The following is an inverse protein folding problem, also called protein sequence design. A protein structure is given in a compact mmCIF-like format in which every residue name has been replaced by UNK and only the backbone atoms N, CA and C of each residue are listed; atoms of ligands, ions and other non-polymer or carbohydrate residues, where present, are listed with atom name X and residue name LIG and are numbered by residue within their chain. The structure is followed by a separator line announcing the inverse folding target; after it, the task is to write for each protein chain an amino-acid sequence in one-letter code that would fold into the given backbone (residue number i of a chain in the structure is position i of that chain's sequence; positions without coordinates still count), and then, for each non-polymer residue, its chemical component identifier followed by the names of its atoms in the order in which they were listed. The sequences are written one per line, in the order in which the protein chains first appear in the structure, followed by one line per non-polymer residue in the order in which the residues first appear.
data_IF_036018904691
#
_entry.id   IF_036018904691
#
_cell.length_a   1.000
_cell.length_b   1.000
_cell.length_c   1.000
_cell.angle_alpha   90.00
_cell.angle_beta   90.00
_cell.angle_gamma   90.00
#
_symmetry.space_group_name_H-M   'P 1'
#
loop_
_entity.id
_entity.type
_entity.pdbx_description
1 polymer ?
#
# COMPACT_ATOMS: atom_id res chain seq x y z
N UNK A 1 59.63 5.94 18.48
CA UNK A 1 59.35 5.36 17.26
C UNK A 1 58.18 5.50 16.21
N UNK A 2 58.56 5.80 14.97
CA UNK A 2 57.34 6.42 14.44
C UNK A 2 57.33 5.00 13.46
N UNK A 3 55.63 4.76 13.66
CA UNK A 3 55.07 3.58 12.83
C UNK A 3 55.20 4.09 11.56
N UNK A 4 56.01 3.33 10.54
CA UNK A 4 55.49 3.41 9.15
C UNK A 4 54.57 2.49 9.42
N UNK A 5 53.27 3.03 8.53
CA UNK A 5 52.53 2.39 7.60
C UNK A 5 52.69 1.82 6.11
N UNK A 6 52.81 0.46 6.34
CA UNK A 6 53.52 -0.03 4.83
C UNK A 6 51.95 -0.77 4.29
N UNK A 7 52.41 0.67 3.36
CA UNK A 7 51.15 0.41 1.84
C UNK A 7 51.36 -0.94 1.07
N UNK A 8 50.72 -1.46 1.22
CA UNK A 8 51.25 -2.88 0.77
C UNK A 8 51.35 -2.65 -0.92
N UNK A 9 52.71 -2.68 -1.47
CA UNK A 9 52.85 -2.25 -2.91
C UNK A 9 52.35 -3.03 -3.85
N UNK A 10 51.46 -4.01 -3.70
CA UNK A 10 51.04 -4.53 -4.95
C UNK A 10 49.33 -4.92 -5.63
N UNK A 11 48.81 -3.90 -4.50
CA UNK A 11 47.69 -3.05 -5.14
C UNK A 11 47.59 -2.26 -5.91
N UNK A 12 47.82 -2.57 -7.27
CA UNK A 12 47.44 -1.73 -8.16
C UNK A 12 46.33 -1.27 -8.55
N UNK A 13 46.58 0.30 -8.29
CA UNK A 13 45.07 1.38 -8.62
C UNK A 13 44.40 0.36 -9.65
N UNK A 14 42.97 0.43 -9.35
CA UNK A 14 41.96 0.07 -10.67
C UNK A 14 42.36 0.90 -11.41
N UNK A 15 42.21 0.68 -12.73
CA UNK A 15 41.99 1.88 -13.84
C UNK A 15 40.58 2.19 -14.19
N UNK A 16 40.68 3.47 -14.10
CA UNK A 16 38.97 4.28 -14.37
C UNK A 16 38.24 3.07 -15.27
N UNK A 17 38.41 2.16 -15.67
CA UNK A 17 37.75 1.60 -17.34
C UNK A 17 37.23 0.11 -16.46
N UNK A 18 38.19 -0.08 -14.90
CA UNK A 18 37.67 -1.00 -14.51
C UNK A 18 36.73 -0.60 -13.55
N UNK A 19 36.16 0.66 -12.94
CA UNK A 19 35.55 1.18 -12.07
C UNK A 19 33.96 0.56 -12.33
N UNK A 20 33.19 0.45 -13.45
CA UNK A 20 31.80 0.34 -14.10
C UNK A 20 31.73 -1.01 -13.80
N UNK A 21 32.93 -2.30 -14.19
CA UNK A 21 32.53 -3.23 -13.91
C UNK A 21 32.50 -3.89 -12.26
N UNK A 22 33.58 -2.94 -11.42
CA UNK A 22 33.44 -3.12 -10.32
C UNK A 22 32.17 -2.83 -9.44
N UNK A 23 31.31 -1.88 -9.94
CA UNK A 23 29.99 -1.28 -9.41
C UNK A 23 29.10 -2.62 -9.46
N UNK A 24 29.20 -2.46 -10.70
CA UNK A 24 28.42 -3.68 -11.47
C UNK A 24 28.40 -5.21 -10.72
N UNK A 25 29.90 -5.25 -10.59
CA UNK A 25 29.85 -6.74 -9.50
C UNK A 25 29.29 -6.79 -8.23
N UNK A 26 30.13 -5.54 -7.73
CA UNK A 26 29.08 -5.84 -6.40
C UNK A 26 27.46 -5.74 -5.91
N UNK A 27 27.07 -5.05 -7.43
CA UNK A 27 25.96 -4.97 -7.16
C UNK A 27 25.14 -6.29 -7.17
N UNK A 28 25.66 -6.63 -8.09
CA UNK A 28 25.21 -8.31 -8.51
C UNK A 28 25.13 -9.38 -7.35
N UNK A 29 26.09 -8.87 -6.71
CA UNK A 29 26.57 -9.73 -5.53
C UNK A 29 25.72 -9.81 -4.55
N UNK A 30 25.43 -8.51 -3.98
CA UNK A 30 24.87 -7.68 -2.87
C UNK A 30 23.62 -7.91 -3.36
N UNK A 31 22.91 -8.20 -4.28
CA UNK A 31 21.56 -8.25 -4.50
C UNK A 31 21.59 -10.36 -4.51
N UNK A 32 22.21 -11.12 -5.07
CA UNK A 32 22.53 -12.17 -4.99
C UNK A 32 22.11 -13.00 -3.34
N UNK A 33 23.17 -12.40 -2.29
CA UNK A 33 23.28 -12.38 -1.11
C UNK A 33 21.65 -11.85 -0.12
N UNK A 34 21.33 -10.99 -1.00
CA UNK A 34 20.28 -9.99 0.20
C UNK A 34 19.08 -9.85 -0.26
N UNK A 35 19.08 -9.89 -1.51
CA UNK A 35 17.83 -9.61 -2.32
C UNK A 35 16.54 -10.73 -2.46
N UNK A 36 15.50 -10.75 -1.82
CA UNK A 36 14.62 -11.90 -1.20
C UNK A 36 13.52 -12.12 -2.11
N UNK A 37 13.21 -11.23 -3.22
CA UNK A 37 11.54 -11.57 -3.68
C UNK A 37 12.17 -11.92 -5.35
N UNK A 38 13.11 -12.41 -5.88
CA UNK A 38 13.12 -12.65 -6.96
C UNK A 38 12.52 -13.70 -7.16
N UNK A 39 11.85 -15.07 -6.47
CA UNK A 39 11.02 -15.79 -6.80
C UNK A 39 9.60 -14.89 -7.21
N UNK A 40 9.24 -13.98 -6.35
CA UNK A 40 8.09 -13.43 -6.43
C UNK A 40 7.90 -12.71 -7.91
N UNK A 41 8.78 -12.20 -7.90
CA UNK A 41 8.81 -10.99 -9.76
C UNK A 41 9.46 -12.33 -10.75
N UNK A 42 9.38 -13.38 -10.53
CA UNK A 42 9.56 -14.34 -11.34
C UNK A 42 10.94 -14.17 -12.10
N UNK A 43 11.97 -13.76 -11.70
CA UNK A 43 13.41 -13.52 -12.26
C UNK A 43 14.38 -14.17 -11.98
N UNK A 44 15.00 -15.04 -13.50
CA UNK A 44 16.39 -15.33 -13.09
C UNK A 44 17.39 -14.83 -13.27
N UNK A 45 18.16 -14.40 -11.94
CA UNK A 45 18.90 -13.70 -11.31
C UNK A 45 20.13 -13.87 -12.32
N UNK A 46 21.01 -15.13 -12.39
CA UNK A 46 21.81 -15.41 -12.90
C UNK A 46 21.71 -14.65 -14.96
N UNK A 47 20.89 -14.93 -14.98
CA UNK A 47 20.43 -14.55 -16.20
C UNK A 47 20.72 -12.85 -16.79
N UNK A 48 20.45 -12.13 -15.43
CA UNK A 48 20.33 -10.71 -15.73
C UNK A 48 22.31 -10.61 -15.59
N UNK A 49 22.59 -11.43 -14.99
CA UNK A 49 24.36 -11.11 -15.25
C UNK A 49 24.97 -11.35 -16.38
N UNK A 50 24.51 -12.23 -17.05
CA UNK A 50 25.59 -12.86 -18.72
C UNK A 50 24.77 -11.92 -19.47
N UNK A 51 23.44 -11.49 -19.08
CA UNK A 51 22.85 -10.26 -20.33
C UNK A 51 23.66 -9.36 -20.41
N UNK A 52 24.43 -8.95 -19.44
CA UNK A 52 24.50 -7.52 -19.01
C UNK A 52 26.21 -7.30 -19.25
N UNK A 53 26.68 -8.51 -18.51
CA UNK A 53 28.31 -8.12 -18.36
C UNK A 53 28.94 -8.02 -19.58
N UNK A 54 28.91 -8.25 -20.93
CA UNK A 54 29.46 -8.19 -22.21
C UNK A 54 29.80 -6.82 -22.23
N UNK A 55 28.25 -6.35 -22.14
CA UNK A 55 28.46 -4.71 -21.99
C UNK A 55 28.87 -3.29 -21.16
N UNK A 56 28.59 -4.38 -20.06
CA UNK A 56 29.26 -3.56 -18.51
C UNK A 56 31.02 -3.62 -19.62
N UNK A 57 31.81 -5.25 -19.51
CA UNK A 57 32.94 -4.86 -19.57
C UNK A 57 33.62 -3.83 -20.74
N UNK A 58 32.70 -3.21 -22.02
CA UNK A 58 33.44 -2.24 -22.89
C UNK A 58 32.94 -1.28 -22.35
N UNK A 59 31.92 -0.32 -20.86
CA UNK A 59 32.08 0.75 -20.69
C UNK A 59 33.36 1.80 -19.94
N UNK A 60 33.81 2.99 -20.53
CA UNK A 60 34.63 3.66 -19.86
C UNK A 60 34.18 4.51 -18.83
N UNK A 61 33.21 4.83 -18.27
CA UNK A 61 32.24 6.16 -17.39
C UNK A 61 31.11 5.06 -16.62
N UNK A 62 31.22 5.65 -15.53
CA UNK A 62 30.12 4.86 -14.38
C UNK A 62 28.87 5.18 -14.44
N UNK A 63 28.61 6.80 -15.62
CA UNK A 63 27.18 6.85 -15.72
C UNK A 63 26.67 6.13 -16.99
N UNK A 64 27.64 5.32 -17.71
CA UNK A 64 26.94 4.43 -18.27
C UNK A 64 26.28 3.12 -18.38
N UNK A 65 26.29 2.99 -16.42
CA UNK A 65 25.84 2.33 -15.92
C UNK A 65 24.37 2.39 -16.01
N UNK A 66 24.16 3.95 -15.78
CA UNK A 66 22.91 3.88 -15.44
C UNK A 66 21.76 3.42 -15.94
N UNK A 67 21.63 3.54 -17.12
CA UNK A 67 20.51 2.79 -18.37
C UNK A 67 20.43 1.54 -18.55
N UNK A 68 21.99 0.72 -17.88
CA UNK A 68 22.07 -0.68 -17.44
C UNK A 68 21.07 -1.22 -16.21
N UNK A 69 21.36 -0.25 -14.97
CA UNK A 69 20.65 -0.68 -14.17
C UNK A 69 19.26 -0.15 -13.61
N UNK A 70 19.17 0.85 -15.02
CA UNK A 70 17.31 1.27 -15.14
C UNK A 70 16.92 0.08 -15.83
N UNK A 71 17.51 -1.01 -17.19
CA UNK A 71 16.69 -1.72 -17.42
C UNK A 71 16.80 -3.15 -16.36
N UNK A 72 17.47 -2.86 -15.72
CA UNK A 72 17.39 -4.16 -14.64
C UNK A 72 16.43 -4.35 -13.82
N UNK A 73 16.06 -2.96 -13.24
CA UNK A 73 15.19 -2.64 -12.10
C UNK A 73 14.18 -2.71 -12.96
N UNK A 74 13.54 -2.48 -14.14
CA UNK A 74 12.52 -2.35 -15.09
C UNK A 74 12.26 -4.28 -15.21
N UNK A 75 13.41 -5.07 -15.07
CA UNK A 75 12.57 -6.14 -15.07
C UNK A 75 12.28 -6.85 -13.85
N UNK A 76 12.43 -6.45 -12.66
CA UNK A 76 12.47 -6.58 -11.15
C UNK A 76 11.13 -6.60 -10.66
N UNK A 77 10.88 -5.16 -11.59
CA UNK A 77 9.54 -4.20 -11.11
C UNK A 77 9.36 -4.00 -9.60
N UNK A 78 10.07 -4.19 -8.86
CA UNK A 78 10.27 -4.08 -7.35
C UNK A 78 10.31 -2.09 -7.14
N UNK A 79 9.21 -1.93 -6.94
CA UNK A 79 9.00 -0.09 -6.30
C UNK A 79 10.12 0.08 -5.03
N UNK A 80 10.34 -0.74 -4.54
CA UNK A 80 10.88 -0.62 -3.07
C UNK A 80 12.47 -0.65 -3.41
N UNK A 81 12.68 -1.33 -4.78
CA UNK A 81 14.28 -1.51 -5.52
C UNK A 81 14.67 0.00 -5.82
N UNK A 82 16.02 0.52 -5.35
CA UNK A 82 16.26 1.85 -6.30
C UNK A 82 18.11 1.52 -5.36
N UNK A 83 18.83 2.02 -6.56
CA UNK A 83 20.34 2.71 -6.24
C UNK A 83 20.38 4.06 -6.48
N UNK A 84 21.37 4.29 -5.65
CA UNK A 84 21.57 5.15 -4.85
C UNK A 84 22.87 5.84 -6.22
N UNK A 85 22.79 7.02 -6.68
CA UNK A 85 24.06 7.46 -7.78
C UNK A 85 24.52 8.54 -7.11
N UNK A 86 26.06 8.32 -6.77
CA UNK A 86 26.60 9.86 -6.18
C UNK A 86 26.86 10.99 -7.29
N UNK A 87 26.02 12.01 -6.41
CA UNK A 87 25.79 13.35 -6.97
C UNK A 87 24.83 13.39 -7.98
N UNK A 88 23.87 12.17 -8.13
CA UNK A 88 22.99 12.11 -9.34
C UNK A 88 21.35 11.84 -8.76
N UNK A 89 20.25 11.82 -8.67
CA UNK A 89 19.03 11.31 -8.46
C UNK A 89 18.93 9.74 -8.59
N UNK A 90 18.33 8.98 -7.87
CA UNK A 90 18.74 7.55 -7.78
C UNK A 90 17.81 6.89 -8.87
N UNK A 91 18.27 5.91 -9.48
CA UNK A 91 17.81 4.86 -10.46
C UNK A 91 16.51 4.05 -9.62
N UNK A 92 15.55 3.74 -10.05
CA UNK A 92 14.36 2.74 -9.41
C UNK A 92 13.55 2.62 -10.55
N UNK A 93 12.78 1.56 -10.27
CA UNK A 93 11.61 0.67 -11.19
C UNK A 93 10.75 1.99 -11.25
N UNK A 94 9.61 2.95 -11.89
CA UNK A 94 8.98 3.88 -12.25
C UNK A 94 7.68 3.24 -12.30
N UNK A 95 6.95 3.18 -11.15
CA UNK A 95 5.55 2.76 -11.46
C UNK A 95 4.83 3.45 -13.16
N UNK A 96 4.61 2.95 -14.30
CA UNK A 96 3.61 3.46 -15.04
C UNK A 96 2.70 4.41 -15.09
N UNK A 97 2.37 5.67 -14.53
CA UNK A 97 1.22 6.22 -14.35
C UNK A 97 1.47 7.27 -13.62
N UNK A 98 1.58 8.44 -14.08
CA UNK A 98 1.32 10.00 -13.54
C UNK A 98 -0.36 9.82 -13.08
N UNK A 99 -0.56 10.80 -11.85
CA UNK A 99 -2.16 11.02 -11.24
C UNK A 99 -2.77 11.65 -12.65
N UNK A 100 -1.64 12.22 -13.49
CA UNK A 100 -2.37 12.73 -15.00
C UNK A 100 -2.56 12.26 -15.48
N UNK A 101 -2.15 10.82 -15.92
CA UNK A 101 -2.03 10.24 -17.00
C UNK A 101 -3.54 8.89 -16.59
N UNK A 102 -4.36 8.95 -15.54
CA UNK A 102 -5.52 8.55 -15.03
C UNK A 102 -6.44 9.42 -14.79
N UNK A 103 -6.12 10.68 -15.06
CA UNK A 103 -7.56 11.94 -15.29
C UNK A 103 -7.43 12.01 -13.53
N UNK A 104 -6.98 11.99 -12.98
CA UNK A 104 -6.89 12.35 -11.81
C UNK A 104 -6.18 13.48 -11.01
N UNK A 105 -6.53 14.60 -10.99
CA UNK A 105 -6.21 15.88 -9.93
C UNK A 105 -6.38 15.81 -8.58
N UNK A 106 -5.24 15.74 -7.71
CA UNK A 106 -5.26 15.28 -6.43
C UNK A 106 -5.96 16.57 -5.58
N UNK A 107 -6.22 17.22 -6.07
CA UNK A 107 -6.87 18.50 -5.68
C UNK A 107 -8.44 18.49 -5.00
N UNK A 108 -8.72 17.24 -5.88
CA UNK A 108 -10.21 17.39 -6.38
C UNK A 108 -11.48 16.31 -5.02
N UNK A 109 -10.33 15.46 -4.87
CA UNK A 109 -11.09 14.19 -3.79
C UNK A 109 -11.29 15.36 -2.66
N UNK A 110 -10.37 16.20 -2.03
CA UNK A 110 -9.92 16.48 -0.32
C UNK A 110 -10.84 17.51 -0.60
N UNK A 111 -10.66 18.22 -1.91
CA UNK A 111 -11.74 19.74 -1.80
C UNK A 111 -13.56 19.46 -1.14
N UNK A 112 -13.87 18.29 -1.46
CA UNK A 112 -15.34 17.58 -1.97
C UNK A 112 -15.70 17.62 -0.49
N UNK A 113 -15.26 16.89 0.44
CA UNK A 113 -15.36 17.00 2.51
C UNK A 113 -15.16 17.93 2.98
N UNK A 114 -14.87 19.06 2.37
CA UNK A 114 -14.44 19.94 3.64
C UNK A 114 -15.88 20.84 3.91
N UNK A 115 -16.95 21.22 3.60
CA UNK A 115 -17.60 21.78 3.74
C UNK A 115 -18.95 21.50 4.98
N UNK A 116 -18.92 20.47 5.08
CA UNK A 116 -19.68 19.61 6.30
C UNK A 116 -18.73 19.85 7.75
N UNK A 117 -19.72 20.29 8.75
CA UNK A 117 -19.46 21.22 9.91
C UNK A 117 -19.30 20.15 11.39
N UNK A 118 -19.43 18.68 10.91
CA UNK A 118 -19.61 17.49 11.47
C UNK A 118 -17.83 17.07 11.35
N UNK A 119 -17.11 17.37 10.59
CA UNK A 119 -15.72 16.51 9.62
C UNK A 119 -15.07 16.85 10.88
N UNK A 120 -13.99 15.71 11.66
CA UNK A 120 -12.95 16.04 11.64
C UNK A 120 -11.85 15.77 10.85
N UNK A 121 -11.28 17.20 10.34
CA UNK A 121 -9.78 16.60 9.29
C UNK A 121 -8.27 17.11 10.15
N UNK A 122 -7.37 16.24 10.02
CA UNK A 122 -6.01 16.70 10.52
C UNK A 122 -5.26 17.17 9.69
N UNK A 123 -5.55 17.90 9.30
CA UNK A 123 -4.39 17.94 7.61
C UNK A 123 -3.06 17.62 7.75
N UNK A 124 -2.57 17.98 9.18
CA UNK A 124 -0.93 17.86 9.60
C UNK A 124 -0.59 16.23 9.64
N UNK A 125 -1.97 15.28 9.50
CA UNK A 125 -1.74 13.47 9.96
C UNK A 125 -1.88 13.19 8.33
N UNK A 126 -2.68 13.80 7.34
CA UNK A 126 -3.24 13.48 6.24
C UNK A 126 -4.60 12.10 6.38
N UNK A 127 -5.35 12.58 7.66
CA UNK A 127 -6.23 11.55 7.95
C UNK A 127 -7.33 12.42 8.47
N UNK A 128 -9.00 12.05 7.76
CA UNK A 128 -9.69 12.75 8.20
C UNK A 128 -10.90 11.44 8.41
N UNK A 129 -11.83 11.93 8.98
CA UNK A 129 -13.20 11.30 9.04
C UNK A 129 -14.51 12.02 8.57
N UNK A 130 -15.22 11.36 8.00
CA UNK A 130 -16.58 11.84 7.71
C UNK A 130 -17.89 11.52 8.26
N UNK A 131 -19.41 11.85 8.71
CA UNK A 131 -20.27 11.42 8.61
C UNK A 131 -21.15 11.31 7.45
N UNK A 132 -21.44 10.07 6.89
CA UNK A 132 -22.19 10.41 5.49
C UNK A 132 -24.03 9.80 6.16
N UNK A 133 -24.41 10.41 5.76
CA UNK A 133 -26.17 10.01 5.85
C UNK A 133 -26.31 9.95 4.32
N UNK A 134 -27.03 8.92 4.40
CA UNK A 134 -28.23 8.39 2.92
C UNK A 134 -29.78 7.86 3.20
N UNK A 135 -29.91 8.24 2.20
CA UNK A 135 -31.90 7.82 2.21
C UNK A 135 -31.62 7.17 1.41
N UNK A 136 -32.64 5.86 1.97
CA UNK A 136 -33.16 5.13 0.46
C UNK A 136 -34.20 4.56 1.38
N UNK A 137 -35.70 4.68 0.15
CA UNK A 137 -36.87 4.84 0.70
C UNK A 137 -37.21 5.39 1.96
N UNK A 138 -37.21 4.37 2.97
CA UNK A 138 -38.09 4.90 4.69
C UNK A 138 -37.30 4.97 5.80
N UNK A 139 -35.57 4.67 4.72
CA UNK A 139 -34.59 4.62 5.95
C UNK A 139 -33.48 5.49 5.75
N UNK A 140 -32.94 6.27 6.95
CA UNK A 140 -31.91 6.94 7.31
C UNK A 140 -30.65 5.41 7.62
N UNK A 141 -29.40 5.79 6.57
CA UNK A 141 -27.99 5.12 6.98
C UNK A 141 -27.63 5.83 7.38
N UNK A 142 -26.11 5.75 8.80
CA UNK A 142 -25.59 6.58 9.10
C UNK A 142 -24.15 5.88 9.20
N UNK A 143 -23.31 6.40 7.97
CA UNK A 143 -21.65 5.88 7.54
C UNK A 143 -20.67 6.50 8.10
N UNK A 144 -19.69 6.15 8.32
CA UNK A 144 -18.69 6.92 9.08
C UNK A 144 -17.56 6.36 8.19
N UNK A 145 -16.96 7.62 7.47
CA UNK A 145 -16.12 7.67 6.50
C UNK A 145 -14.37 8.17 6.86
N UNK A 146 -13.92 7.30 6.78
CA UNK A 146 -12.10 7.33 7.36
C UNK A 146 -11.30 7.38 6.12
N UNK A 147 -10.63 8.69 5.95
CA UNK A 147 -9.62 8.25 5.08
C UNK A 147 -8.64 8.63 5.73
N UNK A 148 -7.50 7.41 5.40
CA UNK A 148 -6.04 7.71 5.72
C UNK A 148 -5.21 7.91 4.50
N UNK A 149 -4.49 9.09 3.98
CA UNK A 149 -3.77 9.36 2.95
C UNK A 149 -2.03 8.86 3.32
N UNK A 150 -1.77 8.58 4.38
CA UNK A 150 -0.69 8.05 4.62
C UNK A 150 -0.36 7.11 6.10
N UNK A 151 0.22 6.80 6.11
CA UNK A 151 0.72 5.46 7.45
C UNK A 151 1.93 6.32 8.04
N UNK A 152 2.23 8.01 8.04
CA UNK A 152 3.41 8.54 8.59
C UNK A 152 3.76 8.11 10.05
N UNK A 153 5.03 8.15 10.64
CA UNK A 153 5.45 7.66 11.93
C UNK A 153 4.53 8.67 12.81
N UNK A 154 4.08 9.62 12.60
CA UNK A 154 3.46 11.22 13.57
C UNK A 154 2.03 10.88 13.38
N UNK A 155 1.21 9.86 13.23
CA UNK A 155 -0.13 9.54 12.89
C UNK A 155 -0.04 8.11 13.83
N UNK A 156 1.18 7.47 14.32
CA UNK A 156 0.48 6.08 15.29
C UNK A 156 -0.52 6.49 16.51
N UNK A 157 0.29 7.39 17.22
CA UNK A 157 -1.03 7.85 18.42
C UNK A 157 -2.33 8.25 18.49
N UNK A 158 -2.64 9.02 17.02
CA UNK A 158 -4.13 9.53 16.56
C UNK A 158 -5.17 8.30 16.21
N UNK A 159 -4.69 7.16 16.15
CA UNK A 159 -5.70 6.08 15.12
C UNK A 159 -6.91 5.79 16.28
N UNK A 160 -6.14 4.81 17.58
CA UNK A 160 -7.15 4.84 18.20
C UNK A 160 -8.28 5.87 18.95
N UNK A 161 -7.66 7.42 19.35
CA UNK A 161 -8.55 8.22 19.45
C UNK A 161 -9.89 8.30 18.67
N UNK A 162 -9.09 8.00 17.21
CA UNK A 162 -10.21 8.75 16.04
C UNK A 162 -11.05 7.79 15.72
N UNK A 163 -10.73 6.65 15.81
CA UNK A 163 -11.75 5.36 15.37
C UNK A 163 -12.45 4.99 16.61
N UNK A 164 -12.18 5.36 18.13
CA UNK A 164 -13.04 5.55 19.22
C UNK A 164 -14.29 6.24 18.99
N UNK A 165 -14.11 7.41 18.12
CA UNK A 165 -14.98 8.81 18.47
C UNK A 165 -15.38 7.94 17.02
N UNK A 166 -15.47 7.29 15.97
CA UNK A 166 -16.21 6.46 14.71
C UNK A 166 -17.11 5.89 15.47
N UNK A 167 -16.90 4.83 16.18
CA UNK A 167 -17.27 3.60 17.31
C UNK A 167 -18.67 4.56 17.82
N UNK A 168 -18.26 5.57 18.51
CA UNK A 168 -19.32 5.99 19.26
C UNK A 168 -20.55 6.63 18.59
N UNK A 169 -20.04 6.70 17.40
CA UNK A 169 -21.22 7.02 16.83
C UNK A 169 -22.18 5.98 16.39
N UNK A 170 -21.72 4.98 16.63
CA UNK A 170 -22.65 3.81 16.05
C UNK A 170 -23.33 3.60 14.64
N UNK A 171 -22.14 3.71 13.58
CA UNK A 171 -23.02 3.95 12.18
C UNK A 171 -23.03 2.54 11.98
N UNK A 172 -24.23 2.23 11.33
CA UNK A 172 -24.78 1.78 10.52
C UNK A 172 -23.52 1.07 9.19
N UNK A 173 -22.15 1.43 8.75
CA UNK A 173 -21.03 0.57 8.49
C UNK A 173 -19.80 1.86 8.52
N UNK A 174 -18.98 1.37 7.89
CA UNK A 174 -17.24 2.09 7.81
C UNK A 174 -16.96 2.01 6.28
N UNK A 175 -16.84 3.16 5.60
CA UNK A 175 -15.87 3.15 4.93
C UNK A 175 -14.71 3.59 5.04
N UNK A 176 -13.51 2.63 4.73
CA UNK A 176 -11.77 3.00 4.74
C UNK A 176 -11.05 3.24 3.83
N UNK A 177 -10.82 4.71 3.61
CA UNK A 177 -10.33 5.35 2.05
C UNK A 177 -8.99 5.40 2.33
N UNK A 178 -8.36 4.11 1.44
CA UNK A 178 -7.43 4.20 1.31
C UNK A 178 -6.57 4.69 -0.19
N UNK A 179 -6.69 4.87 -0.85
CA UNK A 179 -6.53 5.60 -2.53
C UNK A 179 -5.76 6.48 -2.22
N UNK A 180 -4.92 7.11 -2.90
CA UNK A 180 -3.77 7.35 -2.50
C UNK A 180 -2.70 7.39 -1.76
N UNK A 181 -3.21 6.71 -1.19
CA UNK A 181 -2.26 6.12 0.28
C UNK A 181 -0.76 5.30 -0.18
N UNK A 182 0.14 5.93 -0.61
CA UNK A 182 1.77 5.66 -1.32
C UNK A 182 3.03 5.76 -0.24
N UNK A 183 2.62 6.17 1.12
CA UNK A 183 3.48 6.10 1.97
C UNK A 183 3.33 6.11 3.28
N UNK A 184 4.44 5.85 4.17
CA UNK A 184 4.41 5.42 5.55
C UNK A 184 5.32 4.58 5.94
N UNK A 185 5.18 4.05 7.07
CA UNK A 185 5.66 3.14 7.70
C UNK A 185 4.73 1.79 8.71
N UNK A 186 5.37 0.56 7.82
CA UNK A 186 4.56 -0.80 8.57
C UNK A 186 4.61 -0.50 10.22
N UNK A 187 5.29 -0.63 10.98
CA UNK A 187 4.43 -0.22 12.37
C UNK A 187 3.56 0.94 12.64
N UNK A 188 3.58 2.05 12.13
CA UNK A 188 2.37 3.06 11.66
C UNK A 188 1.30 2.11 11.51
N UNK A 189 0.82 1.74 10.06
CA UNK A 189 -0.09 1.00 9.58
C UNK A 189 -0.87 0.13 10.98
N UNK A 190 0.20 -1.09 11.49
CA UNK A 190 0.10 -2.29 12.48
C UNK A 190 -1.13 -1.02 13.58
N UNK A 191 -0.57 0.06 14.10
CA UNK A 191 -1.17 1.21 14.78
C UNK A 191 -2.83 0.77 14.73
N UNK A 192 -3.19 1.58 13.47
CA UNK A 192 -4.04 1.50 12.52
C UNK A 192 -5.30 0.31 12.58
N UNK A 193 -4.46 -0.91 12.42
CA UNK A 193 -4.89 -2.24 11.71
C UNK A 193 -5.56 -2.74 13.09
N UNK A 194 -4.67 -2.67 14.30
CA UNK A 194 -5.10 -3.18 15.53
C UNK A 194 -6.26 -2.36 16.12
N UNK A 195 -6.73 -1.60 15.93
CA UNK A 195 -8.53 -1.04 16.18
C UNK A 195 -9.34 -1.81 15.25
N UNK A 196 -9.05 -2.56 14.54
CA UNK A 196 -10.07 -3.56 13.80
C UNK A 196 -10.07 -5.07 14.01
N UNK A 197 -9.15 -5.39 14.96
CA UNK A 197 -9.09 -7.13 15.06
C UNK A 197 -9.12 -6.78 16.85
N UNK A 198 -9.59 -7.81 17.25
CA UNK A 198 -9.68 -7.97 19.10
C UNK A 198 -8.56 -9.41 19.37
N UNK A 199 -8.07 -9.71 20.14
CA UNK A 199 -7.17 -10.43 21.05
C UNK A 199 -5.60 -10.69 20.08
N UNK A 200 -5.11 -11.29 20.14
CA UNK A 200 -4.05 -11.89 19.61
C UNK A 200 -3.91 -12.57 18.67
N UNK A 201 -3.73 -12.48 17.50
CA UNK A 201 -3.67 -13.12 16.22
C UNK A 201 -2.71 -13.10 15.60
N UNK A 202 -1.99 -13.90 14.50
CA UNK A 202 -1.75 -13.65 13.20
C UNK A 202 -2.47 -12.81 12.18
N UNK A 203 -1.17 -12.15 11.72
CA UNK A 203 -2.13 -11.39 10.61
C UNK A 203 -1.48 -11.60 9.32
N UNK A 204 -0.11 -11.69 9.13
CA UNK A 204 0.72 -12.69 8.05
C UNK A 204 1.81 -13.19 8.63
N UNK A 205 2.67 -13.47 7.68
CA UNK A 205 4.04 -14.22 8.22
C UNK A 205 5.21 -13.99 7.23
N UNK A 206 6.48 -13.78 7.94
CA UNK A 206 7.33 -13.12 7.60
C UNK A 206 8.58 -14.29 7.07
N UNK A 207 8.91 -13.87 5.75
CA UNK A 207 10.16 -15.26 4.98
C UNK A 207 11.00 -14.41 5.13
N UNK A 208 12.34 -15.07 5.35
CA UNK A 208 13.56 -14.01 5.46
C UNK A 208 14.65 -15.48 4.56
N UNK A 209 16.24 -14.69 4.30
CA UNK A 209 17.00 -15.40 3.75
C UNK A 209 17.51 -16.35 5.16
N UNK A 210 17.90 -17.85 4.59
CA UNK A 210 18.84 -18.68 6.08
C UNK A 210 19.93 -17.89 6.15
N UNK A 211 20.69 -17.98 4.71
CA UNK A 211 21.77 -17.71 4.66
C UNK A 211 22.43 -16.65 3.53
N UNK A 212 23.37 -15.93 3.39
CA UNK A 212 23.90 -15.44 2.08
C UNK A 212 24.83 -16.07 1.05
N UNK A 213 24.88 -17.76 1.45
CA UNK A 213 25.17 -19.02 0.47
C UNK A 213 24.25 -19.34 -0.73
N UNK A 214 22.94 -19.33 -0.42
CA UNK A 214 21.99 -20.03 -1.11
C UNK A 214 20.84 -18.95 -1.16
N UNK A 215 20.49 -17.99 -2.44
CA UNK A 215 19.34 -17.64 -2.53
C UNK A 215 18.20 -17.87 -2.20
N UNK A 216 18.00 -19.43 -2.65
CA UNK A 216 16.27 -20.25 -2.85
C UNK A 216 16.22 -20.41 -0.75
N UNK A 217 17.39 -20.69 -0.20
CA UNK A 217 17.33 -20.79 1.37
C UNK A 217 16.72 -20.00 2.11
N UNK A 218 15.01 -20.10 2.35
CA UNK A 218 14.59 -18.95 2.82
C UNK A 218 14.15 -19.73 4.22
N UNK A 219 14.12 -18.96 5.11
CA UNK A 219 13.37 -19.40 6.84
C UNK A 219 12.06 -20.46 6.69
N UNK A 220 11.71 -20.81 7.22
CA UNK A 220 9.96 -21.24 7.84
C UNK A 220 9.40 -20.12 8.10
N UNK A 221 8.35 -20.14 7.66
CA UNK A 221 7.45 -18.73 7.65
C UNK A 221 7.30 -18.76 9.20
N UNK A 222 7.48 -17.28 9.70
CA UNK A 222 7.26 -16.79 10.90
C UNK A 222 6.23 -15.93 11.12
N UNK A 223 5.25 -16.12 12.25
CA UNK A 223 3.77 -15.71 12.20
C UNK A 223 4.34 -14.20 12.73
N UNK A 224 3.31 -13.18 12.04
CA UNK A 224 3.71 -11.87 12.54
C UNK A 224 2.16 -11.36 13.11
N UNK A 225 2.11 -11.72 14.51
CA UNK A 225 0.76 -11.23 15.35
C UNK A 225 0.94 -10.49 16.10
N UNK A 226 -0.66 -9.56 15.99
CA UNK A 226 -0.95 -8.10 16.33
C UNK A 226 -1.93 -8.97 17.83
N UNK A 227 -1.46 -7.68 18.68
CA UNK A 227 -2.07 -7.56 19.92
C UNK A 227 -3.75 -6.74 19.42
N UNK A 228 -5.23 -6.97 19.11
CA UNK A 228 -6.04 -6.11 18.68
C UNK A 228 -6.31 -5.44 19.96
N UNK A 229 -7.20 -4.53 19.64
CA UNK A 229 -7.80 -3.09 20.27
C UNK A 229 -9.48 -3.67 20.31
N UNK A 230 -9.67 -3.77 19.06
CA UNK A 230 -11.06 -4.28 19.23
C UNK A 230 -11.95 -2.98 18.83
N UNK A 231 -11.64 -1.75 19.30
CA UNK A 231 -12.04 -0.46 19.02
C UNK A 231 -13.37 -0.32 18.30
N UNK A 232 -12.95 -0.86 16.85
CA UNK A 232 -14.36 -0.98 16.09
C UNK A 232 -14.67 -2.24 16.06
N UNK A 233 -16.08 -2.45 16.32
CA UNK A 233 -16.66 -3.85 16.53
C UNK A 233 -17.10 -4.69 15.46
N UNK A 234 -16.66 -5.78 14.86
CA UNK A 234 -16.81 -6.63 13.91
C UNK A 234 -18.01 -7.23 13.33
N UNK A 235 -19.16 -6.69 14.43
CA UNK A 235 -20.59 -6.48 13.94
C UNK A 235 -20.88 -5.28 13.03
N UNK A 236 -19.75 -4.38 12.59
CA UNK A 236 -20.18 -2.98 12.20
C UNK A 236 -19.72 -3.74 10.40
N UNK A 237 -19.86 -3.86 9.58
CA UNK A 237 -19.68 -4.25 8.44
C UNK A 237 -18.73 -2.63 7.23
N UNK A 238 -17.69 -3.22 6.97
CA UNK A 238 -16.42 -2.69 6.39
C UNK A 238 -16.43 -2.56 5.27
N UNK A 239 -16.28 -1.48 3.94
CA UNK A 239 -15.60 -1.31 2.73
C UNK A 239 -14.10 -0.44 2.58
N UNK A 240 -13.31 -1.12 1.80
CA UNK A 240 -12.18 -0.52 2.01
C UNK A 240 -11.87 0.16 0.52
N UNK A 241 -11.69 1.18 0.44
CA UNK A 241 -11.66 1.55 -1.07
C UNK A 241 -9.93 2.00 -1.34
N UNK A 242 -9.80 1.20 -2.46
CA UNK A 242 -8.50 1.41 -3.15
C UNK A 242 -7.89 1.58 -4.49
N UNK A 243 -7.35 2.17 -4.81
CA UNK A 243 -6.86 2.51 -6.44
C UNK A 243 -5.17 1.65 -6.47
N UNK A 244 -4.79 2.36 -7.83
CA UNK A 244 -3.77 1.98 -8.40
C UNK A 244 -2.64 2.59 -7.27
N UNK A 245 -2.61 3.71 -6.66
CA UNK A 245 -1.81 4.25 -6.10
C UNK A 245 -1.56 3.84 -5.11
N UNK A 246 -2.10 2.83 -3.74
CA UNK A 246 -2.19 2.20 -2.74
C UNK A 246 -1.55 1.66 -2.61
N UNK A 247 -0.24 1.68 -2.05
CA UNK A 247 0.83 0.84 -2.63
C UNK A 247 1.58 1.27 -0.76
N UNK A 248 2.53 0.22 -0.75
CA UNK A 248 3.20 0.02 0.16
C UNK A 248 2.74 -0.41 1.26
N UNK A 249 2.54 0.01 2.79
CA UNK A 249 1.73 -0.49 3.97
C UNK A 249 0.31 -0.19 3.87
N UNK A 250 -0.08 0.81 3.14
CA UNK A 250 -1.52 0.52 2.61
C UNK A 250 -2.17 -0.59 1.68
N UNK A 251 -1.95 -1.08 0.99
CA UNK A 251 -1.65 -2.00 0.21
C UNK A 251 -1.82 -3.14 1.28
N UNK A 252 -0.83 -3.19 2.25
CA UNK A 252 -0.35 -4.36 3.42
C UNK A 252 -1.74 -4.35 4.30
N UNK A 253 -2.43 -3.46 4.40
CA UNK A 253 -3.49 -2.62 5.22
C UNK A 253 -4.81 -3.11 4.66
N UNK A 254 -4.48 -3.26 3.21
CA UNK A 254 -6.09 -3.32 2.91
C UNK A 254 -6.12 -4.82 2.69
N UNK A 255 -5.27 -5.29 2.65
CA UNK A 255 -5.04 -7.27 2.68
C UNK A 255 -5.35 -7.50 3.70
N UNK A 256 -4.95 -7.07 4.92
CA UNK A 256 -5.46 -7.49 6.64
C UNK A 256 -6.13 -7.12 6.67
N UNK A 257 -6.95 -5.90 6.29
CA UNK A 257 -8.67 -5.52 6.51
C UNK A 257 -9.19 -6.95 5.68
N UNK A 258 -8.95 -7.42 4.55
CA UNK A 258 -10.10 -8.22 3.69
C UNK A 258 -10.12 -9.30 4.43
N UNK A 259 -9.48 -9.79 4.96
CA UNK A 259 -9.37 -11.22 5.79
C UNK A 259 -10.06 -11.30 7.05
N UNK A 260 -10.73 -9.94 7.71
CA UNK A 260 -12.01 -9.71 8.61
C UNK A 260 -13.34 -10.22 8.00
N UNK A 261 -13.99 -10.74 8.14
CA UNK A 261 -15.52 -11.55 7.94
C UNK A 261 -16.55 -10.49 7.38
N UNK A 262 -16.36 -9.04 8.23
CA UNK A 262 -17.17 -8.15 7.54
C UNK A 262 -16.44 -6.95 6.74
N UNK A 263 -15.47 -7.35 6.16
CA UNK A 263 -15.41 -6.52 5.17
C UNK A 263 -14.65 -6.94 3.78
N UNK A 264 -15.12 -5.80 3.04
CA UNK A 264 -14.83 -6.06 1.22
C UNK A 264 -14.28 -5.07 0.89
N UNK A 265 -13.47 -5.15 0.00
CA UNK A 265 -12.62 -4.44 -0.75
C UNK A 265 -12.94 -4.07 -1.71
N UNK A 266 -13.17 -2.94 -2.72
CA UNK A 266 -13.60 -2.60 -3.65
C UNK A 266 -12.68 -1.38 -4.13
N UNK A 267 -12.89 -1.29 -5.50
CA UNK A 267 -11.89 0.15 -6.54
C UNK A 267 -10.92 -0.74 -7.49
N UNK A 268 -10.01 -0.05 -7.98
CA UNK A 268 -8.77 0.16 -8.38
C UNK A 268 -8.16 -1.25 -8.59
N UNK A 269 -7.59 -2.03 -9.34
CA UNK A 269 -6.18 -2.52 -9.14
C UNK A 269 -5.12 -2.17 -8.25
N UNK A 270 -4.74 -2.40 -7.10
CA UNK A 270 -3.54 -1.97 -6.62
C UNK A 270 -2.03 -2.21 -7.65
N UNK A 271 -1.38 -1.30 -7.20
CA UNK A 271 0.60 -1.27 -7.58
C UNK A 271 0.99 -2.93 -6.97
N UNK A 272 1.36 -3.32 -6.79
CA UNK A 272 2.13 -4.32 -6.72
C UNK A 272 3.12 -4.29 -6.23
N UNK A 273 3.30 -4.96 -5.09
CA UNK A 273 4.41 -4.73 -3.99
C UNK A 273 4.40 -3.96 -3.02
N UNK A 274 5.85 -3.71 -1.92
CA UNK A 274 5.66 -2.87 -1.13
C UNK A 274 5.26 -3.02 0.38
N UNK A 275 5.07 -4.44 0.23
CA UNK A 275 4.56 -5.06 1.80
C UNK A 275 6.40 -5.92 2.77
N UNK A 276 7.23 -5.90 1.70
CA UNK A 276 8.54 -6.49 2.17
C UNK A 276 9.37 -5.53 2.80
N UNK A 277 10.31 -5.65 3.87
CA UNK A 277 10.97 -4.96 4.43
C UNK A 277 11.94 -4.48 3.89
N UNK A 278 12.60 -2.95 3.87
CA UNK A 278 13.64 -2.77 3.04
C UNK A 278 15.08 -2.27 4.03
N UNK A 279 16.30 -2.97 3.51
CA UNK A 279 17.27 -2.61 3.61
C UNK A 279 18.37 -2.06 2.93
N UNK A 280 19.81 -1.36 3.31
CA UNK A 280 20.42 -0.66 2.29
C UNK A 280 21.70 -1.12 2.16
N UNK A 281 22.48 -1.02 1.96
CA UNK A 281 23.89 -1.00 1.95
C UNK A 281 24.90 -0.36 0.93
N UNK A 282 26.21 -0.21 1.19
CA UNK A 282 26.68 0.51 0.43
C UNK A 282 27.75 -0.46 -0.39
N UNK A 283 27.59 0.52 -1.72
CA UNK A 283 28.43 -0.50 -3.32
C UNK A 283 29.92 0.52 -3.28
N UNK A 284 30.69 -0.26 -3.76
CA UNK A 284 32.03 0.53 -4.04
C UNK A 284 31.80 2.08 -4.81
N UNK A 285 32.75 2.74 -4.84
CA UNK A 285 32.76 4.37 -5.57
C UNK A 285 31.49 5.01 -5.11
N UNK A 286 31.26 4.44 -3.69
CA UNK A 286 29.80 5.47 -3.31
C UNK A 286 28.61 5.66 -3.69
N UNK A 287 28.81 4.26 -4.63
CA UNK A 287 26.92 4.22 -5.10
C UNK A 287 26.46 3.07 -3.64
N UNK A 288 24.68 3.55 -3.57
CA UNK A 288 24.30 2.85 -2.49
C UNK A 288 23.23 2.10 -3.51
N UNK A 289 22.83 0.85 -2.45
CA UNK A 289 21.44 0.00 -2.82
C UNK A 289 20.75 -0.47 -1.77
N UNK A 290 19.34 -0.40 -2.54
CA UNK A 290 18.52 -0.50 -1.41
C UNK A 290 17.34 -1.96 -2.03
N UNK A 291 16.67 -2.49 -1.37
CA UNK A 291 16.57 -3.80 -1.54
C UNK A 291 15.38 -4.15 -0.60
N UNK A 292 14.76 -4.92 -0.90
CA UNK A 292 13.44 -5.91 -0.29
C UNK A 292 14.32 -7.40 0.25
N UNK A 293 14.40 -7.55 1.90
CA UNK A 293 14.89 -8.20 2.63
C UNK A 293 14.10 -9.27 3.70
N UNK A 294 12.65 -9.20 3.10
CA UNK A 294 11.82 -10.22 3.69
C UNK A 294 10.75 -10.72 2.47
N UNK A 295 10.31 -11.70 2.83
CA UNK A 295 8.70 -12.17 1.90
C UNK A 295 7.64 -12.30 3.03
N UNK A 296 6.78 -11.50 2.40
CA UNK A 296 5.61 -11.04 3.71
C UNK A 296 4.42 -12.15 3.12
N UNK A 297 3.90 -12.98 3.71
CA UNK A 297 2.58 -13.43 3.13
C UNK A 297 1.68 -13.11 3.59
N UNK A 298 0.53 -13.06 3.53
CA UNK A 298 -0.90 -12.95 4.06
C UNK A 298 -1.67 -14.45 4.92
N UNK A 299 -2.10 -14.21 5.53
CA UNK A 299 -2.97 -15.61 6.23
C UNK A 299 -3.40 -16.37 5.05
N UNK A 300 -3.86 -16.15 3.69
CA UNK A 300 -4.34 -16.88 2.85
C UNK A 300 -3.20 -16.99 2.01
N UNK A 301 -2.12 -16.59 2.55
CA UNK A 301 -0.72 -17.05 1.68
C UNK A 301 -0.31 -16.31 0.50
N UNK A 302 -1.37 -15.20 0.11
CA UNK A 302 -1.11 -14.30 -1.62
C UNK A 302 0.28 -13.79 -0.45
N UNK A 303 1.37 -13.83 -1.92
CA UNK A 303 1.80 -12.43 -1.44
C UNK A 303 1.90 -11.00 -1.19
N UNK A 304 2.58 -10.56 -0.17
CA UNK A 304 2.45 -8.85 -0.09
C UNK A 304 3.28 -8.16 -1.72
N UNK A 305 3.69 -8.85 -2.25
CA UNK A 305 4.63 -8.37 -3.18
C UNK A 305 3.26 -8.19 -4.70
N UNK A 306 2.05 -8.97 -4.44
CA UNK A 306 1.09 -9.31 -5.55
C UNK A 306 0.59 -7.77 -5.35
N UNK A 307 -0.26 -7.86 -6.31
CA UNK A 307 -1.47 -6.56 -6.60
C UNK A 307 -2.51 -7.59 -5.64
N UNK A 308 -3.60 -6.34 -4.95
CA UNK A 308 -4.49 -6.83 -4.65
C UNK A 308 -5.89 -7.89 -5.15
N UNK A 309 -6.30 -8.85 -4.49
CA UNK A 309 -7.34 -9.11 -5.47
C UNK A 309 -8.61 -8.79 -4.82
N UNK A 310 -9.35 -7.76 -5.69
CA UNK A 310 -10.13 -6.54 -5.03
C UNK A 310 -11.59 -7.78 -4.72
N UNK A 311 -12.92 -7.57 -3.98
CA UNK A 311 -14.06 -8.21 -4.52
C UNK A 311 -14.88 -7.52 -5.32
N UNK A 312 -14.69 -6.37 -5.78
CA UNK A 312 -15.13 -5.81 -6.75
C UNK A 312 -14.43 -4.76 -7.39
N UNK A 313 -14.21 -4.59 -8.69
CA UNK A 313 -13.87 -4.10 -9.18
C UNK A 313 -14.67 -2.60 -9.67
N UNK A 314 -14.05 -1.35 -9.29
CA UNK A 314 -14.51 -0.12 -9.42
C UNK A 314 -13.61 0.57 -10.51
N UNK A 315 -14.74 0.97 -11.78
CA UNK A 315 -13.91 2.06 -12.84
C UNK A 315 -14.10 2.93 -11.93
N UNK A 316 -12.96 4.00 -11.97
CA UNK A 316 -13.34 5.35 -11.95
C UNK A 316 -12.86 6.12 -13.21
N UNK A 317 -14.27 6.12 -13.62
CA UNK A 317 -14.56 6.75 -14.76
C UNK A 317 -15.02 8.31 -13.96
N UNK A 318 -14.30 9.57 -14.87
CA UNK A 318 -14.65 10.40 -14.77
C UNK A 318 -16.00 10.85 -14.10
N UNK A 319 -15.64 11.37 -13.03
CA UNK A 319 -16.59 12.13 -12.18
C UNK A 319 -18.26 12.24 -13.08
N UNK A 320 -18.95 11.55 -12.29
CA UNK A 320 -20.12 11.81 -12.72
C UNK A 320 -20.86 13.30 -12.06
N UNK A 321 -20.44 14.09 -12.70
CA UNK A 321 -21.56 15.33 -12.00
C UNK A 321 -23.11 15.38 -12.43
N UNK A 322 -23.76 15.26 -11.57
CA UNK A 322 -25.42 15.38 -11.58
C UNK A 322 -25.79 16.64 -11.11
N UNK A 323 -26.80 17.07 -12.00
CA UNK A 323 -27.36 18.56 -11.95
C UNK A 323 -28.51 18.20 -11.08
N UNK A 324 -28.50 18.72 -9.75
CA UNK A 324 -29.41 18.86 -8.69
C UNK A 324 -30.08 20.48 -8.99
N UNK A 325 -31.39 20.74 -8.30
CA UNK A 325 -31.83 22.19 -8.19
C UNK A 325 -32.16 21.80 -6.55
N UNK A 326 -31.52 22.48 -5.92
CA UNK A 326 -31.79 22.68 -4.36
C UNK A 326 -32.39 24.05 -4.02
N UNK A 327 -33.25 24.61 -3.46
CA UNK A 327 -34.10 25.80 -3.07
C UNK A 327 -33.59 26.72 -4.75
N UNK A 328 -34.49 26.40 -6.09
CA UNK A 328 -34.03 27.09 -7.05
C UNK A 328 -32.77 27.06 -7.85
N UNK A 329 -31.49 26.56 -6.88
CA UNK A 329 -30.26 27.00 -7.54
C UNK A 329 -29.79 26.08 -8.14
N UNK A 330 -28.93 25.85 -9.08
CA UNK A 330 -28.40 24.62 -9.58
C UNK A 330 -26.82 24.51 -9.04
N UNK A 331 -26.98 22.67 -8.34
CA UNK A 331 -25.62 22.74 -7.76
C UNK A 331 -25.40 21.61 -9.00
N UNK A 332 -24.29 21.36 -8.76
CA UNK A 332 -23.24 20.41 -9.14
C UNK A 332 -22.88 19.75 -8.24
N UNK A 333 -23.57 18.44 -8.44
CA UNK A 333 -22.83 17.21 -7.37
C UNK A 333 -21.83 16.40 -7.70
N UNK A 334 -20.79 16.32 -7.52
CA UNK A 334 -19.76 15.47 -7.61
C UNK A 334 -20.45 13.84 -6.97
N UNK A 335 -20.15 13.28 -8.11
CA UNK A 335 -20.43 11.54 -7.65
C UNK A 335 -18.84 10.97 -7.57
N UNK A 336 -18.13 10.42 -6.49
CA UNK A 336 -17.29 9.80 -6.43
C UNK A 336 -17.81 8.32 -6.78
N UNK A 337 -17.37 7.74 -8.05
CA UNK A 337 -18.16 6.22 -8.19
C UNK A 337 -18.10 5.25 -7.34
N UNK A 338 -16.74 5.04 -6.41
CA UNK A 338 -16.17 4.19 -5.30
C UNK A 338 -17.13 4.30 -4.23
N UNK A 339 -17.28 5.62 -3.90
CA UNK A 339 -18.08 5.87 -2.72
C UNK A 339 -19.28 5.65 -2.52
N UNK A 340 -20.00 5.98 -4.15
CA UNK A 340 -21.45 5.55 -4.35
C UNK A 340 -21.73 4.16 -4.44
N UNK A 341 -20.38 3.23 -4.66
CA UNK A 341 -20.64 2.00 -4.77
C UNK A 341 -20.15 1.08 -3.45
N UNK A 342 -19.68 1.80 -2.63
CA UNK A 342 -19.23 1.57 -1.19
C UNK A 342 -20.86 1.73 0.07
N UNK A 343 -21.39 3.10 -0.43
CA UNK A 343 -22.67 2.95 0.10
C UNK A 343 -23.71 1.96 -0.32
N UNK A 344 -24.03 1.62 -1.61
CA UNK A 344 -24.61 0.83 -2.13
C UNK A 344 -24.60 -0.33 -1.40
N UNK A 345 -23.09 -1.36 -1.54
CA UNK A 345 -22.56 -2.05 -0.53
C UNK A 345 -22.94 -2.54 0.94
N UNK A 346 -22.65 -1.46 1.65
CA UNK A 346 -23.20 -1.76 3.12
C UNK A 346 -24.46 -2.02 2.92
N UNK A 347 -25.12 -0.65 2.76
CA UNK A 347 -27.13 -0.81 2.58
C UNK A 347 -27.11 -2.33 2.20
N UNK A 348 -26.73 -2.99 1.16
CA UNK A 348 -27.02 -4.43 1.10
C UNK A 348 -26.52 -5.49 2.31
N UNK A 349 -25.54 -5.01 2.76
CA UNK A 349 -25.06 -6.23 3.96
C UNK A 349 -25.91 -5.88 5.76
N UNK A 350 -26.41 -4.76 5.49
CA UNK A 350 -27.47 -4.82 6.69
C UNK A 350 -28.75 -5.16 6.65
N UNK A 351 -29.11 -5.88 7.15
CA UNK A 351 -30.13 -6.66 7.10
C UNK A 351 -31.16 -5.26 7.68
N UNK A 352 -32.28 -5.82 6.88
CA UNK A 352 -33.62 -5.10 6.69
C UNK A 352 -34.20 -5.68 8.39
N UNK A 353 -34.08 -4.75 9.47
CA UNK A 353 -34.43 -4.64 10.50
C UNK A 353 -36.19 -4.36 9.95
N UNK A 354 -36.88 -6.02 10.13
CA UNK A 354 -38.09 -5.82 10.42
C UNK A 354 -38.76 -4.98 11.38
N UNK A 355 -39.69 -3.89 10.90
CA UNK A 355 -40.10 -3.22 11.64
C UNK A 355 -40.62 -3.89 12.92
N UNK A 356 -41.04 -3.61 14.05
CA UNK A 356 -41.92 -4.15 15.01
C UNK A 356 -43.98 -3.81 14.52
N UNK A 357 -43.58 -3.18 13.12
CA UNK A 357 -45.03 -3.38 12.44
C UNK A 357 -45.20 -4.70 11.92
N UNK A 358 -45.61 -5.74 12.34
CA UNK A 358 -46.19 -7.20 11.61
C UNK A 358 -45.57 -7.57 10.15
N UNK A 359 -45.49 -8.87 10.01
CA UNK A 359 -45.63 -9.40 9.18
C UNK A 359 -46.89 -9.18 8.23
N UNK A 360 -46.54 -8.87 7.35
CA UNK A 360 -47.98 -8.81 6.55
C UNK A 360 -47.56 -9.09 5.20
N UNK A 361 -48.50 -10.35 4.88
CA UNK A 361 -49.13 -11.21 4.04
C UNK A 361 -49.06 -10.57 2.45
N UNK A 362 -49.03 -10.95 1.84
CA UNK A 362 -48.85 -10.89 0.07
C UNK A 362 -49.68 -10.25 -0.71
N UNK A 363 -50.96 -9.55 0.46
CA UNK A 363 -52.06 -9.38 0.43
C UNK A 363 -52.01 -7.55 0.63
N UNK A 364 -51.27 -7.28 2.12
CA UNK A 364 -50.86 -6.02 2.65
C UNK A 364 -51.86 -6.45 3.89
N UNK A 365 -52.07 -7.40 4.56
CA UNK A 365 -52.63 -7.54 5.50
C UNK A 365 -51.70 -8.14 6.94
N UNK A 366 -51.87 -7.44 7.88
CA UNK A 366 -51.00 -7.65 9.06
C UNK A 366 -51.39 -9.26 9.42
N UNK A 367 -50.15 -9.86 9.53
CA UNK A 367 -50.36 -11.51 10.26
C UNK A 367 -50.00 -11.51 11.55
N UNK A 368 -51.37 -11.70 12.35
CA UNK A 368 -50.86 -12.07 14.01
C UNK A 368 -50.26 -13.18 14.58
#
# INVERSE_FOLDING_TARGET
MVGLCACNPWEQPEEEKDIPLAIFKTFWEQMDKHYTCFEEHFVNWDSIYYTNISQVNELQNTEDLVPIFQSILNTLKDPQLWIGVPQKASIQYRLNGSLESHGITTAKGTDFFIDNKNNEYLPSHQIYTLRLSHKCEDREFHFAYVSALSFRNKNATIYKPLLEQVAQLQPDGIIVDLRYNNKGEFPTMIEFVRQFYEGNRPILYTVQRESEENRYNMTHPEPYSIDGEGTVPDSIPIIVIVNFLTFGPANVCAYILQALPNTTVIGQTTTSGGGSSVSGVSLTHNWALHFSNDVKYYVNWHCCESPLHLNVLVSESSAIYEEYIIDGHKEVLFIDSSIATAINLLESMIPWKTSPLGIFNATGRLVE
#
